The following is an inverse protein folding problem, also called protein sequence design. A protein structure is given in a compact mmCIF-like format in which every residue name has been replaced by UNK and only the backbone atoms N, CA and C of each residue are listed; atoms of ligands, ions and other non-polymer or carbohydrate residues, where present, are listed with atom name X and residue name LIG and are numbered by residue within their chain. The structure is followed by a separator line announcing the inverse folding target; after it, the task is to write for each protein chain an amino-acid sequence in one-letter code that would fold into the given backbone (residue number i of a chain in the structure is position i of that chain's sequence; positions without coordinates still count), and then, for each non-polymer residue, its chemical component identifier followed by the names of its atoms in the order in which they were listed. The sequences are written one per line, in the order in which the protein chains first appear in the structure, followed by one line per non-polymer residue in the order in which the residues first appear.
data_IF_237326929669
#
_entry.id   IF_237326929669
#
_cell.length_a   1.000
_cell.length_b   1.000
_cell.length_c   1.000
_cell.angle_alpha   90.00
_cell.angle_beta   90.00
_cell.angle_gamma   90.00
#
_symmetry.space_group_name_H-M   'P 1'
#
loop_
_entity.id
_entity.type
_entity.pdbx_description
1 polymer ?
#
# COMPACT_ATOMS: atom_id res chain seq x y z
N UNK A 1 3.42 -4.35 37.12
CA UNK A 1 3.90 -5.62 36.34
C UNK A 1 3.48 -5.24 35.11
N UNK A 2 4.53 -5.03 34.34
CA UNK A 2 4.33 -4.90 32.93
C UNK A 2 4.20 -5.59 32.05
N UNK A 3 3.48 -6.03 31.25
CA UNK A 3 2.86 -7.59 30.83
C UNK A 3 3.64 -7.88 29.54
N UNK A 4 5.32 -8.74 29.86
CA UNK A 4 6.13 -8.98 28.64
C UNK A 4 4.94 -10.04 27.49
N UNK A 5 4.08 -10.16 27.76
CA UNK A 5 3.47 -11.32 26.43
C UNK A 5 2.35 -10.51 25.82
N UNK A 6 1.64 -9.06 25.96
CA UNK A 6 1.12 -8.49 25.08
C UNK A 6 1.90 -7.23 23.91
N UNK A 7 1.42 -7.73 22.69
CA UNK A 7 1.93 -7.54 21.37
C UNK A 7 2.44 -6.04 21.25
N UNK A 8 2.83 -5.60 20.84
CA UNK A 8 3.11 -3.95 20.65
C UNK A 8 2.16 -3.26 19.41
N UNK A 9 2.26 -2.05 19.79
CA UNK A 9 1.55 -1.53 18.65
C UNK A 9 2.37 -1.74 17.00
N UNK A 10 3.51 -1.72 17.23
CA UNK A 10 4.10 -1.97 15.67
C UNK A 10 3.90 -3.17 15.19
N UNK A 11 3.92 -3.88 16.18
CA UNK A 11 3.35 -5.82 15.90
C UNK A 11 2.16 -5.81 15.03
N UNK A 12 1.28 -5.17 16.04
CA UNK A 12 -0.29 -5.09 15.99
C UNK A 12 -0.86 -4.36 14.32
N UNK A 13 0.03 -3.52 13.98
CA UNK A 13 0.00 -2.43 12.92
C UNK A 13 0.21 -3.33 11.56
N UNK A 14 1.85 -4.11 11.79
CA UNK A 14 1.83 -4.92 11.16
C UNK A 14 1.15 -6.25 10.79
N UNK A 15 0.38 -6.76 11.58
CA UNK A 15 -0.33 -7.75 11.52
C UNK A 15 -1.71 -7.21 10.26
N UNK A 16 -2.24 -6.15 11.20
CA UNK A 16 -3.67 -5.47 10.69
C UNK A 16 -2.79 -5.19 9.00
N UNK A 17 -1.77 -4.58 8.78
CA UNK A 17 -0.91 -4.35 7.42
C UNK A 17 -0.99 -5.86 6.37
N UNK A 18 -0.91 -6.94 6.87
CA UNK A 18 -1.03 -8.10 6.52
C UNK A 18 -2.40 -8.38 6.18
N UNK A 19 -3.61 -8.08 6.78
CA UNK A 19 -4.70 -8.43 6.73
C UNK A 19 -5.20 -7.54 5.62
N UNK A 20 -4.83 -6.13 5.22
CA UNK A 20 -5.02 -5.88 4.23
C UNK A 20 -4.71 -5.88 2.86
N UNK A 21 -3.45 -6.20 3.03
CA UNK A 21 -2.54 -7.21 1.99
C UNK A 21 -3.35 -8.10 1.34
N UNK A 22 -3.91 -9.37 2.55
CA UNK A 22 -4.41 -10.70 1.58
C UNK A 22 -5.66 -9.73 0.91
N UNK A 23 -6.59 -9.18 1.51
CA UNK A 23 -7.72 -8.87 1.10
C UNK A 23 -7.82 -8.54 -0.25
N UNK A 24 -7.07 -7.12 -0.52
CA UNK A 24 -6.48 -6.42 -1.58
C UNK A 24 -6.04 -7.71 -2.75
N UNK A 25 -5.39 -8.67 -1.94
CA UNK A 25 -5.03 -9.73 -3.32
C UNK A 25 -5.64 -10.76 -3.73
N UNK A 26 -6.63 -10.67 -2.57
CA UNK A 26 -8.05 -11.43 -3.31
C UNK A 26 -8.74 -11.24 -3.84
N UNK A 27 -8.83 -9.94 -3.97
CA UNK A 27 -9.72 -9.17 -5.03
C UNK A 27 -8.99 -9.11 -6.50
N UNK A 28 -8.09 -9.33 -6.61
CA UNK A 28 -6.85 -9.73 -8.00
C UNK A 28 -6.92 -10.79 -8.34
N UNK A 29 -6.65 -12.18 -7.42
CA UNK A 29 -6.84 -13.15 -7.90
C UNK A 29 -7.63 -13.66 -8.36
N UNK A 30 -7.02 -14.54 -10.01
CA UNK A 30 -7.82 -14.64 -11.02
C UNK A 30 -7.65 -16.46 -10.68
N UNK A 31 -6.76 -17.14 -10.01
CA UNK A 31 -6.77 -18.61 -9.60
C UNK A 31 -6.65 -19.16 -9.00
N UNK A 32 -7.53 -20.31 -8.63
CA UNK A 32 -8.08 -21.24 -7.64
C UNK A 32 -6.50 -21.34 -6.27
N UNK A 33 -5.78 -21.45 -6.88
CA UNK A 33 -4.34 -22.06 -6.16
C UNK A 33 -3.81 -20.58 -5.50
N UNK A 34 -3.72 -18.90 -6.55
CA UNK A 34 -3.58 -18.26 -5.48
C UNK A 34 -4.95 -17.77 -4.44
N UNK A 35 -6.03 -18.54 -4.91
CA UNK A 35 -7.35 -18.15 -3.74
C UNK A 35 -6.92 -18.61 -2.42
N UNK A 36 -6.68 -20.56 -2.60
CA UNK A 36 -6.08 -20.74 -1.47
C UNK A 36 -5.19 -20.78 -0.10
N UNK A 37 -4.33 -20.70 -1.48
CA UNK A 37 -2.91 -19.97 -0.47
C UNK A 37 -3.01 -18.51 0.45
N UNK A 38 -3.95 -17.62 0.09
CA UNK A 38 -4.41 -16.38 0.07
C UNK A 38 -5.74 -17.19 1.52
N UNK A 39 -5.78 -17.61 1.34
CA UNK A 39 -6.91 -18.49 2.15
C UNK A 39 -6.24 -18.90 3.55
N UNK A 40 -5.58 -20.11 3.56
CA UNK A 40 -4.47 -20.33 3.96
C UNK A 40 -4.03 -19.49 5.06
N UNK A 41 -2.99 -18.27 4.58
CA UNK A 41 -2.52 -17.22 5.43
C UNK A 41 -3.57 -16.54 5.77
N UNK A 42 -4.82 -16.50 5.43
CA UNK A 42 -5.98 -15.71 6.59
C UNK A 42 -6.52 -16.12 7.17
N UNK A 43 -6.65 -17.57 7.20
CA UNK A 43 -6.48 -18.40 8.39
C UNK A 43 -5.70 -18.79 9.42
N UNK A 44 -4.78 -18.57 8.93
CA UNK A 44 -3.30 -18.89 10.19
C UNK A 44 -3.58 -17.05 11.17
N UNK A 45 -3.89 -15.99 10.26
CA UNK A 45 -4.16 -14.49 11.27
C UNK A 45 -5.35 -14.61 12.06
N UNK A 46 -6.20 -14.85 11.29
CA UNK A 46 -7.68 -15.18 12.21
C UNK A 46 -7.75 -16.14 13.64
N UNK A 47 -7.39 -17.21 13.12
CA UNK A 47 -6.91 -18.05 14.57
C UNK A 47 -5.69 -18.31 15.31
N UNK A 48 -4.99 -17.59 14.76
CA UNK A 48 -4.14 -17.01 15.14
C UNK A 48 -2.60 -18.18 15.48
N UNK A 49 -3.22 -19.40 14.84
CA UNK A 49 -2.80 -21.12 14.73
C UNK A 49 -2.15 -20.99 13.65
N UNK A 50 -0.72 -21.61 13.52
CA UNK A 50 -0.39 -22.45 11.80
C UNK A 50 -1.64 -23.92 11.30
N UNK A 51 -1.58 -24.93 12.59
CA UNK A 51 -2.13 -25.95 11.81
C UNK A 51 -2.57 -26.78 13.85
N UNK A 52 -3.93 -25.42 13.88
CA UNK A 52 -4.80 -26.37 14.46
C UNK A 52 -6.27 -26.86 14.51
N UNK A 53 -7.30 -27.08 15.25
CA UNK A 53 -8.64 -27.51 15.09
C UNK A 53 -9.09 -25.94 14.63
N UNK A 54 -8.70 -24.67 15.09
CA UNK A 54 -9.28 -23.72 14.88
C UNK A 54 -8.99 -23.01 13.85
N UNK A 55 -7.61 -23.85 12.53
CA UNK A 55 -7.33 -23.28 11.60
C UNK A 55 -8.04 -24.23 11.00
N UNK A 56 -8.04 -24.87 10.96
CA UNK A 56 -8.73 -25.78 9.69
C UNK A 56 -10.44 -25.42 9.63
N UNK A 57 -10.72 -25.24 10.65
CA UNK A 57 -12.42 -24.72 10.94
C UNK A 57 -12.46 -23.32 10.31
N UNK A 58 -11.53 -22.46 9.91
CA UNK A 58 -11.64 -21.59 9.31
C UNK A 58 -11.02 -21.68 7.54
N UNK A 59 -10.03 -22.41 7.49
CA UNK A 59 -9.92 -22.67 5.93
C UNK A 59 -11.20 -23.26 5.79
N UNK A 60 -11.87 -24.25 6.33
CA UNK A 60 -13.37 -24.58 5.90
C UNK A 60 -14.44 -23.74 5.44
N UNK A 61 -13.77 -22.82 6.53
CA UNK A 61 -15.26 -21.43 6.36
C UNK A 61 -14.82 -20.67 5.30
N UNK A 62 -13.78 -20.45 4.79
CA UNK A 62 -13.39 -19.38 4.06
C UNK A 62 -13.18 -20.17 2.50
N UNK A 63 -13.36 -21.04 2.16
CA UNK A 63 -12.89 -22.06 1.49
C UNK A 63 -14.71 -22.25 0.60
N UNK A 64 -15.48 -21.94 1.47
CA UNK A 64 -16.87 -22.10 0.70
C UNK A 64 -17.70 -21.41 -0.02
N UNK A 65 -17.08 -19.86 -0.32
CA UNK A 65 -17.70 -19.14 -0.97
C UNK A 65 -16.54 -18.08 -0.96
N UNK A 66 -15.88 -17.66 -1.82
CA UNK A 66 -15.21 -15.84 -2.40
C UNK A 66 -15.72 -14.65 -1.75
N UNK A 67 -16.70 -14.82 -1.80
CA UNK A 67 -17.46 -13.84 -1.16
C UNK A 67 -17.34 -13.36 -0.10
N UNK A 68 -18.10 -14.49 0.43
CA UNK A 68 -18.10 -14.64 1.99
C UNK A 68 -17.09 -14.72 2.86
N UNK A 69 -15.70 -15.45 1.93
CA UNK A 69 -14.44 -15.30 2.67
C UNK A 69 -14.18 -14.08 2.64
N UNK A 70 -13.94 -13.15 1.81
CA UNK A 70 -13.61 -11.18 1.42
C UNK A 70 -14.48 -11.25 2.63
N UNK A 71 -16.04 -11.43 2.96
CA UNK A 71 -16.88 -10.73 4.14
C UNK A 71 -16.37 -11.35 5.37
N UNK A 72 -15.75 -12.20 5.74
CA UNK A 72 -14.86 -12.81 6.99
C UNK A 72 -13.52 -11.98 7.29
N UNK A 73 -12.76 -11.92 6.38
CA UNK A 73 -11.34 -11.36 6.19
C UNK A 73 -11.69 -9.87 6.80
N UNK A 74 -12.16 -9.01 6.11
CA UNK A 74 -13.12 -8.21 6.09
C UNK A 74 -13.47 -7.58 7.64
N UNK A 75 -14.31 -8.49 7.79
CA UNK A 75 -15.17 -8.14 9.11
C UNK A 75 -13.86 -8.32 10.11
N UNK A 76 -13.02 -9.61 10.07
CA UNK A 76 -12.00 -9.34 11.24
C UNK A 76 -10.79 -8.68 11.37
N UNK A 77 -10.81 -7.78 9.99
CA UNK A 77 -9.62 -6.21 10.25
C UNK A 77 -10.19 -5.64 10.68
N UNK A 78 -11.62 -5.35 10.38
CA UNK A 78 -12.20 -4.40 10.67
C UNK A 78 -12.36 -4.46 12.06
N UNK A 79 -12.58 -5.48 13.12
CA UNK A 79 -12.98 -5.57 14.16
C UNK A 79 -11.24 -5.70 15.00
N UNK A 80 -10.46 -6.18 14.34
CA UNK A 80 -8.73 -5.99 14.48
C UNK A 80 -8.45 -4.58 14.99
N UNK A 81 -8.61 -3.74 13.96
CA UNK A 81 -8.58 -1.96 13.55
C UNK A 81 -9.42 -1.53 14.93
N UNK A 82 -10.29 -1.92 14.95
CA UNK A 82 -11.38 -0.75 16.36
C UNK A 82 -10.50 -1.44 17.36
N UNK A 83 -10.08 -2.76 17.59
CA UNK A 83 -9.87 -3.50 18.97
C UNK A 83 -8.40 -2.73 19.50
N UNK A 84 -7.58 -2.07 18.67
CA UNK A 84 -6.23 -1.17 18.46
C UNK A 84 -6.51 0.15 18.86
N UNK A 85 -7.45 0.88 18.24
CA UNK A 85 -8.05 1.90 18.38
C UNK A 85 -6.88 2.82 19.17
N UNK A 86 -7.49 2.74 20.15
CA UNK A 86 -6.99 3.43 21.64
C UNK A 86 -5.43 3.68 21.79
N UNK A 87 -4.70 2.21 21.79
CA UNK A 87 -3.18 2.53 21.63
C UNK A 87 -2.87 2.87 20.63
N UNK A 88 -3.52 3.16 19.36
CA UNK A 88 -3.09 3.58 18.12
C UNK A 88 -2.68 5.23 18.37
N UNK A 89 -4.03 5.90 19.15
CA UNK A 89 -4.16 7.01 19.31
C UNK A 89 -3.47 7.97 20.56
N UNK A 90 -2.60 6.85 21.14
CA UNK A 90 -1.92 7.11 21.74
C UNK A 90 -0.42 7.40 21.27
N UNK A 91 -0.28 6.03 20.44
CA UNK A 91 1.26 5.79 19.76
C UNK A 91 1.49 6.34 18.47
N UNK A 92 -0.05 7.01 17.54
CA UNK A 92 0.23 7.27 16.12
C UNK A 92 1.45 8.08 15.80
N UNK A 93 1.66 9.27 16.73
CA UNK A 93 2.74 10.34 16.43
C UNK A 93 3.68 9.95 16.37
N UNK A 94 4.38 9.14 16.78
CA UNK A 94 5.48 7.78 16.97
C UNK A 94 5.93 7.49 15.87
N UNK A 95 4.73 6.45 15.32
CA UNK A 95 4.20 6.07 14.06
C UNK A 95 4.65 6.80 12.69
N UNK A 96 3.84 7.89 12.92
CA UNK A 96 4.00 8.84 11.97
C UNK A 96 5.36 9.57 11.68
N UNK A 97 6.04 9.76 12.76
CA UNK A 97 7.26 10.50 12.65
C UNK A 97 8.49 9.14 12.09
N UNK A 98 8.28 8.28 12.35
CA UNK A 98 9.24 6.91 11.92
C UNK A 98 8.64 6.39 10.21
N UNK A 99 7.56 6.86 10.39
CA UNK A 99 7.31 6.59 8.88
C UNK A 99 7.82 8.07 7.23
N UNK A 100 7.77 9.27 8.40
CA UNK A 100 7.95 10.02 7.63
C UNK A 100 9.12 10.72 7.25
N UNK A 101 10.34 9.71 8.57
CA UNK A 101 11.90 9.68 8.00
C UNK A 101 11.83 9.02 7.58
N UNK A 102 11.51 7.47 7.34
CA UNK A 102 12.06 6.59 6.23
C UNK A 102 11.69 7.19 4.78
N UNK A 103 10.51 7.66 4.51
CA UNK A 103 9.63 8.08 3.67
C UNK A 103 10.92 9.45 3.09
N UNK A 104 10.97 10.25 3.67
CA UNK A 104 12.06 11.57 3.34
C UNK A 104 13.10 10.80 3.13
N UNK A 105 14.02 9.86 4.02
CA UNK A 105 15.13 9.62 3.70
C UNK A 105 15.48 8.63 2.07
N UNK A 106 14.56 8.49 1.56
CA UNK A 106 14.12 8.01 0.31
C UNK A 106 13.92 9.13 -1.18
N UNK A 107 13.11 10.20 -0.36
CA UNK A 107 12.75 11.01 -1.39
C UNK A 107 14.43 12.28 -1.89
N UNK A 108 15.34 12.16 -0.76
CA UNK A 108 16.75 12.69 -0.44
C UNK A 108 17.14 12.18 -2.02
N UNK A 109 17.12 10.59 -2.99
CA UNK A 109 17.55 10.44 -4.07
C UNK A 109 16.49 10.95 -4.90
N UNK A 110 15.37 11.70 -5.05
CA UNK A 110 15.02 12.03 -5.91
C UNK A 110 15.22 13.20 -7.11
N UNK A 111 16.12 13.09 -8.05
CA UNK A 111 16.42 14.63 -9.08
C UNK A 111 15.47 15.28 -8.97
N UNK A 112 14.59 15.19 -9.40
CA UNK A 112 13.26 15.38 -9.63
C UNK A 112 11.81 15.32 -9.22
N UNK A 113 11.03 15.62 -9.47
CA UNK A 113 9.35 16.03 -9.33
C UNK A 113 9.09 14.41 -9.61
N UNK A 114 9.23 13.82 -11.25
CA UNK A 114 8.62 12.51 -11.67
C UNK A 114 9.39 10.96 -10.70
N UNK A 115 10.32 11.46 -10.32
CA UNK A 115 11.14 10.21 -9.65
C UNK A 115 10.55 10.65 -7.96
N UNK A 116 10.48 11.53 -7.62
CA UNK A 116 9.75 11.95 -6.09
C UNK A 116 8.59 11.21 -6.71
N UNK A 117 7.65 11.69 -6.99
CA UNK A 117 6.28 11.07 -7.15
C UNK A 117 6.45 9.88 -7.42
N UNK A 118 6.93 8.75 -7.91
CA UNK A 118 7.13 7.37 -8.39
C UNK A 118 7.98 7.05 -6.78
N UNK A 119 8.48 7.72 -6.15
CA UNK A 119 8.99 6.88 -4.94
C UNK A 119 7.95 6.93 -3.83
N UNK A 120 7.18 8.10 -4.02
CA UNK A 120 6.12 8.40 -2.67
C UNK A 120 4.91 7.05 -3.11
N UNK A 121 4.49 7.45 -4.73
CA UNK A 121 3.45 6.72 -5.36
C UNK A 121 3.63 5.19 -4.59
N UNK A 122 4.72 4.33 -4.74
CA UNK A 122 5.35 3.45 -4.13
C UNK A 122 4.77 2.76 -2.51
N UNK A 123 4.77 4.20 -1.43
CA UNK A 123 4.65 4.16 -0.28
C UNK A 123 3.11 4.41 0.31
N UNK A 124 2.24 5.10 -0.84
CA UNK A 124 0.95 5.68 -0.93
C UNK A 124 0.44 4.68 -1.76
N UNK A 125 0.45 3.58 -2.38
CA UNK A 125 -0.40 2.61 -3.37
C UNK A 125 -1.80 2.32 -2.45
N UNK A 126 -1.58 1.85 -1.11
CA UNK A 126 -2.47 1.50 -0.30
C UNK A 126 -3.58 2.48 -0.09
N UNK A 127 -3.43 3.52 0.12
CA UNK A 127 -4.02 4.66 0.42
C UNK A 127 -4.40 5.43 -0.78
N UNK A 128 -3.71 5.86 -2.04
CA UNK A 128 -4.81 6.29 -2.84
C UNK A 128 -5.46 5.52 -3.69
N UNK A 129 -6.86 6.12 -4.17
CA UNK A 129 -7.55 5.55 -5.36
C UNK A 129 -6.82 5.81 -7.02
N UNK A 130 -6.67 4.56 -7.37
CA UNK A 130 -6.72 5.04 -8.79
C UNK A 130 -8.20 4.81 -9.16
N UNK A 131 -8.56 5.57 -10.49
CA UNK A 131 -9.45 5.10 -10.93
C UNK A 131 -9.83 4.20 -11.82
N UNK A 132 -11.39 3.55 -11.81
CA UNK A 132 -11.70 2.30 -12.51
C UNK A 132 -11.89 3.09 -13.94
N UNK A 133 -11.32 2.50 -14.82
CA UNK A 133 -10.41 2.80 -16.34
C UNK A 133 -11.01 1.40 -17.02
N UNK A 134 -11.67 1.52 -18.82
CA UNK A 134 -11.81 0.10 -19.16
C UNK A 134 -10.51 0.54 -20.44
N UNK A 135 -10.30 -0.16 -21.34
CA UNK A 135 -9.30 -0.05 -22.48
C UNK A 135 -9.79 1.12 -23.05
N UNK A 136 -11.12 1.36 -23.98
CA UNK A 136 -11.95 2.05 -24.63
C UNK A 136 -11.67 3.28 -24.04
N UNK A 137 -12.15 3.73 -22.72
CA UNK A 137 -11.49 5.02 -22.20
C UNK A 137 -10.16 4.98 -22.69
N UNK A 138 -8.88 4.25 -22.42
CA UNK A 138 -7.88 4.66 -22.48
C UNK A 138 -7.22 4.98 -23.42
N UNK A 139 -7.36 4.13 -24.83
CA UNK A 139 -7.56 4.72 -25.45
C UNK A 139 -7.98 5.89 -26.12
N UNK A 140 -9.36 5.88 -25.74
CA UNK A 140 -9.84 7.42 -26.27
C UNK A 140 -8.88 8.71 -25.51
N UNK A 141 -8.12 8.50 -24.23
CA UNK A 141 -7.81 9.49 -23.66
C UNK A 141 -6.22 9.58 -25.02
N UNK A 142 -5.20 8.99 -24.95
CA UNK A 142 -4.05 8.67 -26.02
C UNK A 142 -4.53 9.22 -27.12
N UNK A 143 -5.61 9.15 -27.88
CA UNK A 143 -5.86 9.16 -29.13
C UNK A 143 -5.88 10.77 -29.10
N UNK A 144 -6.72 11.23 -28.00
CA UNK A 144 -7.20 12.88 -27.84
C UNK A 144 -5.82 13.74 -27.48
N UNK A 145 -4.60 13.00 -26.47
CA UNK A 145 -3.15 13.55 -26.49
C UNK A 145 -2.67 13.45 -27.71
N UNK A 146 -2.54 12.52 -28.22
CA UNK A 146 -1.56 12.58 -29.81
C UNK A 146 -2.54 13.54 -30.47
N UNK A 147 -3.72 13.48 -30.57
CA UNK A 147 -4.33 14.55 -31.20
C UNK A 147 -4.05 15.77 -31.36
N UNK A 148 -3.72 16.29 -30.00
CA UNK A 148 -3.55 17.29 -29.32
C UNK A 148 -1.85 17.86 -29.82
N UNK A 149 -1.01 16.69 -29.68
CA UNK A 149 0.54 16.91 -30.53
C UNK A 149 0.42 17.19 -32.01
N UNK A 150 -0.99 16.82 -32.71
CA UNK A 150 -1.11 17.07 -34.11
C UNK A 150 0.23 16.69 -35.16
N UNK A 151 -0.11 15.20 -34.09
CA UNK A 151 0.46 13.20 -34.75
C UNK A 151 -0.37 13.27 -35.88
N UNK A 152 -0.21 12.79 -37.27
CA UNK A 152 -0.49 11.95 -38.08
C UNK A 152 -1.43 10.21 -37.54
N UNK A 153 -2.27 9.82 -37.66
CA UNK A 153 -2.51 8.58 -36.98
C UNK A 153 -3.20 8.52 -35.86
N UNK A 154 -3.43 9.27 -35.31
CA UNK A 154 -4.18 9.49 -33.49
C UNK A 154 -5.06 8.46 -33.43
N UNK A 155 -5.93 8.19 -34.86
CA UNK A 155 -7.21 7.24 -34.57
C UNK A 155 -5.95 5.64 -34.21
N UNK A 156 -5.34 5.14 -34.70
CA UNK A 156 -4.73 4.03 -33.85
C UNK A 156 -3.79 3.90 -33.02
N UNK A 157 -3.93 4.96 -31.61
CA UNK A 157 -3.46 5.24 -30.56
C UNK A 157 -4.02 4.23 -29.59
N UNK A 158 -3.53 3.51 -28.77
CA UNK A 158 -3.82 2.72 -27.94
C UNK A 158 -3.13 2.64 -26.59
N UNK A 159 -3.63 2.83 -25.38
CA UNK A 159 -3.30 3.21 -24.13
C UNK A 159 -2.79 1.89 -23.11
N UNK A 160 -2.78 1.85 -22.25
CA UNK A 160 -2.56 0.85 -21.24
C UNK A 160 -3.12 1.43 -20.40
N UNK A 161 -4.18 0.67 -19.56
CA UNK A 161 -4.89 0.12 -18.94
C UNK A 161 -4.00 0.75 -17.39
N UNK A 162 -2.79 -0.37 -17.46
CA UNK A 162 -1.89 -0.18 -16.17
C UNK A 162 -0.89 1.08 -16.20
N UNK A 163 -0.31 1.20 -17.39
CA UNK A 163 0.27 2.47 -17.57
C UNK A 163 -0.44 4.05 -17.18
N UNK A 164 -2.01 3.83 -17.37
CA UNK A 164 -3.14 5.02 -16.96
C UNK A 164 -3.05 5.11 -15.54
N UNK A 165 -3.34 3.54 -14.81
CA UNK A 165 -3.58 4.03 -13.13
C UNK A 165 -2.05 3.99 -12.60
N UNK A 166 -1.23 3.32 -13.25
CA UNK A 166 -0.08 4.09 -12.73
C UNK A 166 0.92 5.74 -12.95
N UNK A 167 0.12 6.23 -13.62
CA UNK A 167 0.60 7.62 -14.09
C UNK A 167 -0.56 8.27 -13.15
N UNK A 168 -1.70 8.24 -13.19
CA UNK A 168 -2.62 9.03 -11.78
C UNK A 168 -2.45 8.81 -10.69
N UNK A 169 -1.84 6.97 -10.49
CA UNK A 169 -1.11 7.50 -8.66
C UNK A 169 -0.07 7.91 -9.04
N UNK A 170 0.60 8.19 -9.82
CA UNK A 170 1.51 9.13 -9.73
C UNK A 170 1.21 10.58 -9.02
N UNK A 171 0.53 11.06 -10.19
CA UNK A 171 -0.08 12.54 -10.33
C UNK A 171 -0.74 12.73 -8.54
N UNK A 172 -1.72 11.61 -8.22
CA UNK A 172 -1.94 11.70 -6.48
C UNK A 172 -1.09 11.45 -5.15
N UNK A 173 -0.05 10.78 -5.33
CA UNK A 173 1.51 11.36 -5.08
C UNK A 173 1.77 12.23 -4.83
N UNK A 174 1.76 13.27 -6.05
CA UNK A 174 2.23 14.10 -6.36
C UNK A 174 1.82 15.31 -5.57
N UNK A 175 0.60 14.80 -4.98
CA UNK A 175 0.06 16.01 -3.96
C UNK A 175 0.41 15.92 -2.60
N UNK A 176 1.10 14.60 -2.18
CA UNK A 176 1.60 14.44 -0.78
C UNK A 176 2.90 15.13 -0.69
N UNK A 177 3.79 15.73 -1.81
CA UNK A 177 5.14 16.41 -2.30
C UNK A 177 5.30 17.55 -1.50
N UNK A 178 6.36 17.83 -0.74
CA UNK A 178 6.55 19.50 -0.44
C UNK A 178 7.61 19.18 -1.02
N UNK A 179 8.05 20.47 -2.10
CA UNK A 179 8.97 21.13 -2.82
C UNK A 179 9.87 22.29 -1.78
N UNK A 180 11.04 22.13 -1.08
CA UNK A 180 11.53 23.31 -1.13
C UNK A 180 12.97 23.31 -1.97
N UNK A 181 13.06 25.02 -2.04
CA UNK A 181 14.48 25.65 -2.56
C UNK A 181 15.09 25.69 -1.92
N UNK A 182 16.44 25.36 -2.05
CA UNK A 182 17.60 25.24 -1.18
C UNK A 182 18.99 26.25 -2.47
N UNK A 183 18.93 27.12 -2.66
CA UNK A 183 19.62 27.40 -3.82
C UNK A 183 18.72 27.36 -5.08
N UNK A 184 19.75 26.86 -5.49
CA UNK A 184 19.12 25.92 -6.88
C UNK A 184 18.99 24.40 -7.20
N UNK A 185 19.05 24.19 -5.83
CA UNK A 185 18.21 22.32 -5.26
C UNK A 185 17.08 22.80 -5.58
N UNK A 186 16.30 21.63 -5.71
CA UNK A 186 14.77 21.24 -5.20
C UNK A 186 15.12 20.06 -4.67
N UNK A 187 14.25 20.07 -2.96
CA UNK A 187 14.44 19.20 -2.20
C UNK A 187 13.27 18.70 -1.81
N UNK A 188 12.95 17.51 -2.12
CA UNK A 188 11.65 16.50 -2.13
C UNK A 188 11.91 16.00 -0.33
N UNK A 189 10.34 16.59 -0.11
CA UNK A 189 9.81 15.76 1.25
C UNK A 189 8.23 15.20 0.85
N UNK A 190 7.33 14.70 1.78
CA UNK A 190 6.46 14.62 2.14
C UNK A 190 5.63 14.98 3.03
N UNK A 191 4.43 15.68 2.62
CA UNK A 191 4.03 16.91 3.38
C UNK A 191 3.44 16.43 4.92
N UNK A 192 3.77 16.65 5.75
CA UNK A 192 3.34 16.42 7.23
C UNK A 192 1.63 16.50 7.19
N UNK A 193 1.22 17.59 6.75
CA UNK A 193 -0.41 17.45 6.93
C UNK A 193 -1.08 16.51 6.74
N UNK A 194 -0.88 16.62 5.52
CA UNK A 194 -1.57 15.16 4.77
C UNK A 194 -0.85 13.80 4.64
N UNK A 195 0.34 13.67 5.20
CA UNK A 195 0.32 12.16 6.17
C UNK A 195 -0.31 12.38 7.67
N UNK A 196 -0.63 13.33 8.34
CA UNK A 196 -1.23 13.14 9.49
C UNK A 196 -2.61 12.57 9.13
N UNK A 197 -3.43 13.15 7.84
CA UNK A 197 -4.50 13.29 7.70
C UNK A 197 -4.68 11.50 7.44
N UNK A 198 -4.00 11.18 7.01
CA UNK A 198 -3.59 9.71 6.21
C UNK A 198 -3.91 8.61 7.52
N UNK A 199 -3.13 8.84 8.62
CA UNK A 199 -2.53 8.71 10.07
C UNK A 199 -3.85 8.37 11.10
N UNK A 200 -4.76 9.46 10.62
CA UNK A 200 -6.34 9.55 11.27
C UNK A 200 -6.69 8.44 11.13
N UNK A 201 -6.57 7.27 10.41
CA UNK A 201 -7.63 5.46 9.88
C UNK A 201 -6.91 4.86 10.21
N UNK A 202 -6.79 3.92 11.18
CA UNK A 202 -5.87 3.18 11.39
C UNK A 202 -5.33 1.77 10.59
N UNK A 203 -6.76 1.92 9.41
CA UNK A 203 -6.30 0.65 8.67
C UNK A 203 -4.99 0.80 7.25
N UNK A 204 -5.45 2.37 7.30
CA UNK A 204 -4.52 3.05 6.36
C UNK A 204 -2.81 3.48 6.83
N UNK A 205 -2.83 3.90 8.20
CA UNK A 205 -1.78 4.02 8.99
C UNK A 205 -1.03 2.72 9.20
N UNK A 206 -1.47 1.30 9.35
CA UNK A 206 -1.45 0.15 9.26
C UNK A 206 -0.70 -0.13 7.73
N UNK A 207 -1.93 0.05 6.93
CA UNK A 207 -0.94 -0.47 5.36
C UNK A 207 0.43 0.46 4.91
N UNK A 208 0.34 1.94 5.41
CA UNK A 208 1.42 2.37 5.12
C UNK A 208 2.62 2.36 6.03
N UNK A 209 2.33 1.83 7.23
CA UNK A 209 3.36 1.12 8.20
C UNK A 209 4.61 0.55 7.56
N UNK A 210 3.23 -0.73 7.42
CA UNK A 210 3.61 -2.09 6.97
C UNK A 210 4.10 -2.02 5.44
N UNK A 211 3.78 -1.24 4.55
CA UNK A 211 4.68 -0.74 3.35
C UNK A 211 5.98 -0.01 3.25
N UNK A 212 5.81 1.00 4.62
CA UNK A 212 7.37 1.48 5.04
C UNK A 212 8.27 0.58 5.05
N UNK A 213 7.91 -0.38 5.93
CA UNK A 213 8.46 -1.76 6.68
C UNK A 213 9.36 -2.68 5.39
N UNK A 214 8.76 -2.71 3.90
CA UNK A 214 8.53 -3.41 3.49
C UNK A 214 9.80 -2.96 2.32
N UNK A 215 9.45 -2.02 1.98
CA UNK A 215 10.10 -1.24 1.02
C UNK A 215 11.76 -1.01 1.96
N UNK A 216 12.08 -0.25 3.01
CA UNK A 216 13.25 -0.23 3.94
C UNK A 216 13.77 -1.59 3.48
N UNK A 217 13.18 -2.60 3.68
CA UNK A 217 14.14 -4.33 3.54
C UNK A 217 14.38 -4.61 2.21
N UNK A 218 14.06 -4.54 1.30
CA UNK A 218 13.99 -4.69 -0.37
C UNK A 218 15.57 -4.00 -0.51
N UNK A 219 15.63 -2.18 0.58
CA UNK A 219 16.66 -1.44 -0.08
C UNK A 219 18.02 -1.83 0.51
N UNK A 220 17.45 -2.39 2.00
CA UNK A 220 18.87 -3.40 2.96
C UNK A 220 19.28 -4.08 1.97
N UNK A 221 18.55 -4.69 1.15
CA UNK A 221 19.12 -6.14 0.35
C UNK A 221 19.37 -6.17 -0.52
N UNK A 222 18.81 -5.20 -1.50
CA UNK A 222 19.91 -4.58 -3.04
C UNK A 222 21.01 -3.99 -2.41
N UNK A 223 21.45 -3.43 -1.49
CA UNK A 223 22.41 -2.58 -0.67
C UNK A 223 23.96 -3.53 -0.23
N UNK A 224 23.10 -4.60 0.44
CA UNK A 224 24.14 -6.22 0.44
C UNK A 224 24.13 -6.69 -0.88
N UNK A 225 23.47 -6.61 -1.63
CA UNK A 225 23.58 -7.73 -3.22
C UNK A 225 24.70 -6.98 -3.73
N UNK A 226 24.46 -5.78 -3.83
CA UNK A 226 25.62 -4.59 -4.64
C UNK A 226 26.58 -4.81 -3.92
N UNK A 227 26.78 -4.34 -2.58
CA UNK A 227 28.22 -4.72 -1.79
C UNK A 227 28.90 -6.11 -2.22
N UNK A 228 27.92 -7.35 -2.46
CA UNK A 228 28.80 -8.24 -3.00
C UNK A 228 29.15 -8.75 -4.36
N UNK A 229 28.72 -8.08 -5.06
CA UNK A 229 29.40 -7.87 -6.62
C UNK A 229 30.59 -6.90 -6.86
#
# INVERSE_FOLDING_TARGET
MTNENQPTLEQMLLDLSGETEILKNLGKSKSIEEQSNLYDIAAQMISQEKNGENHERVIKELTRDPIYAYMQIEGHRDNFAQSIQDLYKEGKGKIAKDIESKINNNLRQAKNKATASIILANYLTDILKTPEVTQDEVDGIEREEIYKMRLPYAFEARGSVEGYKNLELRKAASKYLTETKDGDEVKYSINSEKLKEVMEDVIKGASLYGRTLTIERQMQEAQKKAKAA
#
